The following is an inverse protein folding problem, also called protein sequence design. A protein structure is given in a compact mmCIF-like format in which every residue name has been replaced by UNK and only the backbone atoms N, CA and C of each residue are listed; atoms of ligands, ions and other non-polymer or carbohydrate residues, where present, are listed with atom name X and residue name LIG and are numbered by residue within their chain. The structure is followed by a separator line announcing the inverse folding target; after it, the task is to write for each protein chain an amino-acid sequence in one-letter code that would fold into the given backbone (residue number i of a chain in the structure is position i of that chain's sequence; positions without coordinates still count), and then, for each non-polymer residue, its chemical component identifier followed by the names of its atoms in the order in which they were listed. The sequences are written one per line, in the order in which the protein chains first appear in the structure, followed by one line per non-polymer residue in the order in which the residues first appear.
data_IF_269695059106
#
_entry.id   IF_269695059106
#
_cell.length_a   1.000
_cell.length_b   1.000
_cell.length_c   1.000
_cell.angle_alpha   90.00
_cell.angle_beta   90.00
_cell.angle_gamma   90.00
#
_symmetry.space_group_name_H-M   'P 1'
#
loop_
_entity.id
_entity.type
_entity.pdbx_description
1 polymer ?
#
# COMPACT_ATOMS: atom_id res chain seq x y z
N UNK A 1 -63.94 -8.20 -36.59
CA UNK A 1 -62.88 -8.92 -36.45
C UNK A 1 -61.39 -7.95 -35.88
N UNK A 2 -61.43 -6.53 -36.57
CA UNK A 2 -59.97 -5.74 -35.99
C UNK A 2 -59.77 -5.25 -35.04
N UNK A 3 -60.96 -4.99 -33.92
CA UNK A 3 -60.88 -4.59 -32.66
C UNK A 3 -60.35 -5.63 -31.77
N UNK A 4 -60.65 -6.96 -31.90
CA UNK A 4 -60.14 -7.99 -30.96
C UNK A 4 -58.36 -8.08 -31.44
N UNK A 5 -58.03 -8.09 -32.72
CA UNK A 5 -56.45 -8.02 -33.07
C UNK A 5 -56.01 -6.88 -32.77
N UNK A 6 -56.23 -5.75 -32.32
CA UNK A 6 -55.50 -4.46 -31.88
C UNK A 6 -55.04 -4.48 -30.62
N UNK A 7 -56.21 -5.24 -29.40
CA UNK A 7 -56.12 -5.63 -28.10
C UNK A 7 -54.88 -6.17 -28.02
N UNK A 8 -54.97 -7.86 -28.94
CA UNK A 8 -53.71 -8.67 -28.70
C UNK A 8 -52.54 -7.99 -29.21
N UNK A 9 -52.27 -7.46 -29.99
CA UNK A 9 -51.25 -6.35 -30.30
C UNK A 9 -50.71 -5.43 -29.13
N UNK A 10 -51.86 -4.77 -28.65
CA UNK A 10 -51.37 -4.01 -27.67
C UNK A 10 -51.24 -4.51 -26.31
N UNK A 11 -51.22 -5.96 -25.86
CA UNK A 11 -50.99 -6.22 -24.61
C UNK A 11 -49.97 -7.47 -24.93
N UNK A 12 -49.41 -7.84 -26.09
CA UNK A 12 -48.19 -8.70 -26.42
C UNK A 12 -47.14 -7.71 -26.55
N UNK A 13 -47.16 -5.93 -26.68
CA UNK A 13 -46.14 -4.97 -27.06
C UNK A 13 -46.06 -5.00 -25.66
N UNK A 14 -46.63 -4.57 -24.75
CA UNK A 14 -47.00 -4.44 -23.05
C UNK A 14 -46.30 -5.56 -22.34
N UNK A 15 -46.41 -6.83 -22.75
CA UNK A 15 -45.51 -7.63 -21.87
C UNK A 15 -44.57 -8.02 -22.31
N UNK A 16 -43.79 -7.84 -23.77
CA UNK A 16 -43.03 -7.57 -24.09
C UNK A 16 -41.80 -6.66 -23.45
N UNK A 17 -42.46 -5.48 -23.26
CA UNK A 17 -41.46 -4.22 -22.77
C UNK A 17 -41.89 -4.65 -21.42
N UNK A 18 -42.52 -4.98 -20.36
CA UNK A 18 -42.42 -5.79 -18.97
C UNK A 18 -41.34 -6.72 -18.90
N UNK A 19 -40.81 -7.48 -20.15
CA UNK A 19 -40.09 -8.30 -19.68
C UNK A 19 -38.59 -7.93 -20.43
N UNK A 20 -38.62 -7.06 -21.54
CA UNK A 20 -37.10 -6.12 -21.46
C UNK A 20 -36.93 -5.39 -20.12
N UNK A 21 -37.56 -5.01 -19.63
CA UNK A 21 -37.56 -4.19 -18.34
C UNK A 21 -37.37 -4.73 -17.19
N UNK A 22 -37.14 -6.77 -17.21
CA UNK A 22 -36.88 -7.42 -16.38
C UNK A 22 -35.10 -8.11 -16.82
N UNK A 23 -35.07 -7.90 -18.19
CA UNK A 23 -33.23 -8.03 -18.52
C UNK A 23 -32.51 -6.82 -18.31
N UNK A 24 -32.60 -6.34 -18.27
CA UNK A 24 -31.91 -5.21 -17.44
C UNK A 24 -30.91 -5.52 -15.92
N UNK A 25 -30.50 -6.84 -16.42
CA UNK A 25 -29.14 -7.62 -15.57
C UNK A 25 -29.08 -6.33 -14.71
N UNK A 26 -28.88 -6.14 -13.38
CA UNK A 26 -28.15 -5.43 -12.32
C UNK A 26 -26.85 -5.73 -12.77
N UNK A 27 -25.79 -4.92 -13.50
CA UNK A 27 -24.96 -4.89 -13.15
C UNK A 27 -24.12 -5.39 -11.51
N UNK A 28 -23.30 -6.05 -11.02
CA UNK A 28 -23.18 -6.10 -9.19
C UNK A 28 -21.62 -5.24 -9.69
N UNK A 29 -22.04 -4.21 -8.83
CA UNK A 29 -21.12 -3.08 -8.54
C UNK A 29 -20.06 -3.92 -7.76
N UNK A 30 -18.97 -3.88 -8.24
CA UNK A 30 -17.76 -4.39 -7.74
C UNK A 30 -16.46 -3.29 -7.49
N UNK A 31 -16.18 -2.87 -6.13
CA UNK A 31 -15.57 -1.66 -5.49
C UNK A 31 -14.07 -2.60 -6.18
N UNK A 32 -13.45 -1.70 -6.76
CA UNK A 32 -12.03 -1.29 -6.91
C UNK A 32 -10.93 -0.96 -5.77
N UNK A 33 -10.12 -1.29 -5.28
CA UNK A 33 -8.78 -0.86 -4.40
C UNK A 33 -7.69 -1.14 -5.09
N UNK A 34 -6.63 0.13 -5.56
CA UNK A 34 -5.51 0.44 -6.37
C UNK A 34 -4.30 1.05 -5.54
N UNK A 35 -3.49 0.60 -6.46
CA UNK A 35 -2.24 1.22 -6.32
C UNK A 35 -2.29 2.10 -7.03
N UNK A 36 -1.85 3.40 -6.49
CA UNK A 36 -1.31 4.32 -7.69
C UNK A 36 -0.42 5.59 -7.49
N UNK A 37 0.66 5.43 -8.16
CA UNK A 37 0.50 5.05 -9.77
C UNK A 37 0.68 3.63 -9.81
N UNK A 38 -0.10 3.01 -10.45
CA UNK A 38 0.26 1.33 -10.79
C UNK A 38 1.79 1.03 -10.92
N UNK A 39 2.68 1.92 -12.08
CA UNK A 39 3.93 1.64 -12.20
C UNK A 39 4.65 2.64 -11.62
N UNK A 40 5.56 2.65 -10.86
CA UNK A 40 6.75 3.93 -10.67
C UNK A 40 7.86 3.39 -11.19
N UNK A 41 8.98 4.28 -11.16
CA UNK A 41 10.19 4.09 -11.88
C UNK A 41 11.22 5.46 -11.18
N UNK A 42 12.11 4.48 -10.16
CA UNK A 42 12.56 5.61 -9.38
C UNK A 42 14.30 5.51 -9.78
N UNK A 43 15.31 5.98 -9.36
CA UNK A 43 16.33 6.29 -8.83
C UNK A 43 16.72 5.63 -7.37
N UNK A 44 17.46 4.48 -6.83
CA UNK A 44 18.35 4.06 -5.89
C UNK A 44 18.37 5.40 -4.94
N UNK A 45 17.76 5.41 -3.59
CA UNK A 45 17.78 6.27 -2.32
C UNK A 45 16.91 7.31 -3.02
N UNK A 46 15.87 7.13 -3.96
CA UNK A 46 14.86 8.15 -3.98
C UNK A 46 13.73 8.00 -3.17
N UNK A 47 13.07 9.14 -2.87
CA UNK A 47 11.89 8.67 -1.87
C UNK A 47 10.70 9.08 -2.80
N UNK A 48 9.92 8.12 -2.89
CA UNK A 48 8.18 8.37 -3.85
C UNK A 48 7.08 7.80 -2.71
N UNK A 49 5.77 8.08 -3.61
CA UNK A 49 4.70 7.87 -2.34
C UNK A 49 3.94 7.22 -3.48
N UNK A 50 3.37 6.43 -3.00
CA UNK A 50 1.72 5.42 -3.55
C UNK A 50 0.86 5.94 -2.77
N UNK A 51 -0.63 6.10 -3.36
CA UNK A 51 -1.75 6.36 -3.09
C UNK A 51 -2.33 5.00 -2.64
N UNK A 52 -2.82 4.71 -1.66
CA UNK A 52 -3.96 3.09 -2.04
C UNK A 52 -5.40 3.82 -2.23
N UNK A 53 -6.30 3.90 -3.57
CA UNK A 53 -7.57 4.63 -3.36
C UNK A 53 -8.62 3.46 -3.82
N UNK A 54 -9.53 3.96 -3.44
CA UNK A 54 -11.20 3.35 -3.31
C UNK A 54 -12.14 3.78 -4.62
N UNK A 55 -12.30 3.01 -5.29
CA UNK A 55 -14.03 3.04 -6.52
C UNK A 55 -14.12 2.18 -5.74
N UNK A 56 -15.50 3.11 -5.09
CA UNK A 56 -16.69 2.26 -4.10
C UNK A 56 -17.55 1.54 -5.67
N UNK A 57 -17.59 2.20 -6.87
CA UNK A 57 -18.57 2.11 -8.10
C UNK A 57 -20.11 2.01 -7.39
N UNK A 58 -20.92 2.77 -6.54
CA UNK A 58 -21.40 3.26 -6.16
C UNK A 58 -22.63 2.49 -4.79
N UNK A 59 -21.33 1.41 -4.56
CA UNK A 59 -21.57 0.62 -3.20
C UNK A 59 -21.40 1.80 -1.92
N UNK A 60 -22.47 2.56 -0.80
CA UNK A 60 -21.84 2.52 0.51
C UNK A 60 -20.56 1.62 1.26
N UNK A 61 -19.32 2.63 0.86
CA UNK A 61 -18.47 2.13 2.22
C UNK A 61 -18.11 2.54 3.37
N UNK A 62 -18.23 1.99 4.69
CA UNK A 62 -18.69 2.80 5.80
C UNK A 62 -16.54 2.72 6.81
N UNK A 63 -16.29 1.35 5.87
CA UNK A 63 -14.57 0.86 6.12
C UNK A 63 -14.32 0.53 5.84
N UNK A 64 -12.63 0.24 5.93
CA UNK A 64 -11.77 0.00 4.92
C UNK A 64 -10.50 -0.55 5.61
N UNK A 65 -9.74 -1.99 5.10
CA UNK A 65 -8.57 -1.99 5.97
C UNK A 65 -7.73 -2.72 4.81
N UNK A 66 -6.42 -2.31 5.11
CA UNK A 66 -5.62 -3.50 3.77
C UNK A 66 -4.45 -3.71 4.37
N UNK A 67 -3.43 -4.59 3.83
CA UNK A 67 -2.30 -5.14 3.75
C UNK A 67 -1.54 -4.67 2.41
N UNK A 68 -0.58 -3.48 1.97
CA UNK A 68 0.21 -3.62 0.93
C UNK A 68 1.76 -4.18 1.32
N UNK A 69 2.06 -5.00 1.27
CA UNK A 69 2.95 -6.26 0.61
C UNK A 69 4.29 -5.97 -0.17
N UNK A 70 5.49 -5.52 0.45
CA UNK A 70 6.30 -4.76 -0.34
C UNK A 70 7.84 -5.77 -0.08
N UNK A 71 8.66 -5.72 -0.97
CA UNK A 71 10.16 -6.90 -0.81
C UNK A 71 11.01 -5.24 0.16
N UNK A 72 11.01 -5.55 1.06
CA UNK A 72 11.96 -4.95 2.26
C UNK A 72 12.93 -5.04 2.30
N UNK A 73 13.99 -5.74 1.12
CA UNK A 73 15.58 -5.37 0.72
C UNK A 73 15.47 -4.66 -0.91
N UNK A 74 13.99 -4.24 -0.74
CA UNK A 74 14.25 -2.84 -2.03
C UNK A 74 13.33 -1.58 -1.89
N UNK A 75 12.53 -1.80 -0.85
CA UNK A 75 11.85 -0.70 -0.20
C UNK A 75 12.08 -0.75 1.03
N UNK A 76 12.11 0.47 1.73
CA UNK A 76 11.64 1.21 3.17
C UNK A 76 10.77 1.76 3.08
N UNK A 77 9.65 1.30 3.92
CA UNK A 77 8.35 2.19 3.94
C UNK A 77 8.78 3.34 4.98
N UNK A 78 8.77 4.50 4.88
CA UNK A 78 9.25 5.70 5.78
C UNK A 78 8.12 6.01 6.73
N UNK A 79 6.59 6.23 5.90
CA UNK A 79 5.78 6.96 6.62
C UNK A 79 4.23 6.36 5.94
N UNK A 80 3.48 6.30 6.85
CA UNK A 80 1.57 6.39 6.10
C UNK A 80 0.76 6.95 6.79
N UNK A 81 0.36 7.99 5.88
CA UNK A 81 -0.87 9.15 6.39
C UNK A 81 -2.63 8.59 5.35
N UNK A 82 -3.38 9.60 6.86
CA UNK A 82 -4.79 8.75 6.28
C UNK A 82 -4.91 9.88 5.31
N UNK A 83 -5.95 9.25 4.49
CA UNK A 83 -6.14 9.77 3.04
C UNK A 83 -7.77 10.24 3.59
N UNK A 84 -8.73 10.93 2.83
CA UNK A 84 -9.50 11.71 2.95
C UNK A 84 -10.68 11.11 2.89
N UNK A 85 -11.04 9.42 1.72
CA UNK A 85 -11.63 9.20 1.43
C UNK A 85 -12.80 8.63 2.12
N UNK A 86 -12.57 7.90 3.53
CA UNK A 86 -13.74 7.94 4.58
C UNK A 86 -14.16 9.54 5.17
N UNK A 87 -13.76 10.28 4.79
CA UNK A 87 -13.87 11.66 5.71
C UNK A 87 -14.04 12.94 4.52
N UNK A 88 -14.13 12.61 3.30
CA UNK A 88 -14.71 13.56 2.27
C UNK A 88 -15.59 14.32 2.42
N UNK A 89 -16.61 13.66 2.98
CA UNK A 89 -18.13 15.01 3.43
C UNK A 89 -17.91 15.34 4.92
N UNK A 90 -16.74 15.11 5.24
CA UNK A 90 -16.67 16.21 6.42
C UNK A 90 -17.05 15.19 7.74
N UNK A 91 -17.22 13.49 7.55
CA UNK A 91 -17.56 12.76 8.53
C UNK A 91 -16.33 12.69 9.19
N UNK A 92 -16.01 12.20 10.65
CA UNK A 92 -15.40 11.50 11.41
C UNK A 92 -15.02 10.31 11.03
N UNK A 93 -14.06 10.28 12.02
CA UNK A 93 -13.25 8.86 11.66
C UNK A 93 -12.80 8.17 12.27
N UNK A 94 -12.35 6.76 12.76
CA UNK A 94 -11.13 6.39 13.77
C UNK A 94 -10.22 5.53 12.78
N UNK A 95 -9.15 5.48 13.23
CA UNK A 95 -7.90 4.77 12.47
C UNK A 95 -7.85 3.74 13.47
N UNK A 96 -7.97 2.29 13.12
CA UNK A 96 -8.47 1.07 13.88
C UNK A 96 -6.45 0.62 13.11
N UNK A 97 -5.68 0.89 12.73
CA UNK A 97 -4.49 0.48 12.58
C UNK A 97 -3.77 1.70 11.54
N UNK A 98 -2.63 2.15 11.71
CA UNK A 98 -1.42 3.02 10.43
C UNK A 98 -0.72 2.03 10.82
N UNK A 99 -0.03 1.28 10.41
CA UNK A 99 1.49 1.19 11.00
C UNK A 99 2.57 0.13 9.07
N UNK A 100 3.56 0.58 9.75
CA UNK A 100 5.04 0.00 8.74
C UNK A 100 5.82 -1.40 9.42
N UNK A 101 5.96 -2.32 8.95
CA UNK A 101 6.59 -3.01 9.67
C UNK A 101 7.55 -3.50 8.00
N UNK A 102 8.92 -3.00 8.26
CA UNK A 102 10.02 -3.32 7.21
C UNK A 102 10.85 -4.37 7.46
N UNK A 103 10.36 -5.42 8.76
CA UNK A 103 10.87 -6.31 8.79
C UNK A 103 10.07 -7.75 7.99
N UNK A 104 8.94 -7.60 8.01
CA UNK A 104 8.25 -8.44 7.32
C UNK A 104 7.92 -7.91 5.37
N UNK A 105 8.42 -6.33 5.48
CA UNK A 105 7.39 -5.82 3.92
C UNK A 105 5.99 -5.48 3.98
N UNK A 106 5.37 -5.29 4.97
CA UNK A 106 4.12 -4.95 5.51
C UNK A 106 3.98 -3.57 5.61
N UNK A 107 2.89 -2.76 5.09
CA UNK A 107 2.50 -1.42 5.76
C UNK A 107 1.10 -1.93 5.89
N UNK A 108 0.04 -1.49 6.76
CA UNK A 108 -1.07 -2.21 7.27
C UNK A 108 -1.90 -1.15 7.64
N UNK A 109 -2.85 -1.05 7.46
CA UNK A 109 -3.67 0.27 7.40
C UNK A 109 -5.42 0.00 7.54
N UNK A 110 -6.40 0.62 8.45
CA UNK A 110 -8.03 0.47 9.00
C UNK A 110 -8.49 1.35 9.40
N UNK A 111 -9.19 1.69 9.15
CA UNK A 111 -10.55 3.17 9.20
C UNK A 111 -11.55 2.94 8.89
N UNK A 112 -12.67 3.28 10.01
CA UNK A 112 -13.76 3.74 10.22
C UNK A 112 -14.69 4.71 10.08
N UNK A 113 -15.63 5.21 9.88
CA UNK A 113 -16.31 6.36 10.08
C UNK A 113 -17.24 6.08 11.19
N UNK A 114 -17.33 7.24 11.75
CA UNK A 114 -17.50 7.17 12.93
C UNK A 114 -18.97 8.39 13.23
N UNK A 115 -20.26 8.56 14.03
CA UNK A 115 -20.91 9.44 13.77
C UNK A 115 -22.20 9.83 12.50
N UNK A 116 -21.95 8.92 11.94
CA UNK A 116 -22.76 8.64 11.03
C UNK A 116 -23.32 7.51 10.83
N UNK A 117 -24.37 7.43 9.86
CA UNK A 117 -25.31 5.71 9.79
C UNK A 117 -24.88 5.37 8.25
N UNK A 118 -24.39 6.23 7.29
CA UNK A 118 -23.94 5.58 5.48
C UNK A 118 -22.59 5.97 5.72
N UNK A 119 -22.33 5.09 4.41
CA UNK A 119 -21.20 5.31 3.59
C UNK A 119 -20.77 6.41 2.34
N UNK A 120 -19.52 6.22 1.82
CA UNK A 120 -19.11 6.95 1.05
C UNK A 120 -19.01 6.05 -0.44
N UNK A 121 -19.46 6.81 -1.43
CA UNK A 121 -19.70 5.77 -2.90
C UNK A 121 -18.93 6.83 -3.99
N UNK A 122 -18.16 7.90 -3.47
CA UNK A 122 -17.25 8.14 -4.45
C UNK A 122 -15.54 7.81 -4.43
N UNK A 123 -15.26 7.83 -5.63
CA UNK A 123 -14.06 7.24 -5.23
C UNK A 123 -12.99 8.26 -4.74
N UNK A 124 -11.61 7.43 -3.73
CA UNK A 124 -11.01 8.81 -3.35
C UNK A 124 -9.84 8.12 -2.90
N UNK A 125 -8.94 8.69 -2.13
CA UNK A 125 -7.58 8.06 -1.29
C UNK A 125 -7.81 7.78 -0.25
N UNK A 126 -7.79 6.20 0.38
CA UNK A 126 -7.85 5.35 1.81
C UNK A 126 -6.70 6.17 2.67
N UNK A 127 -5.25 6.20 2.09
CA UNK A 127 -4.27 6.08 2.79
C UNK A 127 -2.81 6.52 1.71
N UNK A 128 -1.93 7.22 2.35
CA UNK A 128 -0.73 7.26 1.48
C UNK A 128 0.50 6.47 1.75
N UNK A 129 1.53 5.80 1.62
CA UNK A 129 2.53 5.20 2.04
C UNK A 129 3.45 5.77 0.94
N UNK A 130 5.03 6.59 1.80
CA UNK A 130 6.10 6.96 1.57
C UNK A 130 7.06 5.99 1.52
N UNK A 131 7.92 5.59 0.69
CA UNK A 131 9.00 5.00 0.56
C UNK A 131 10.42 5.40 0.12
N UNK A 132 11.34 4.44 0.13
CA UNK A 132 12.47 4.88 0.54
C UNK A 132 13.11 3.44 -0.93
N UNK A 133 13.41 3.97 -1.86
CA UNK A 133 14.28 3.09 -2.73
C UNK A 133 15.41 2.91 -1.98
N UNK A 134 16.49 1.44 -2.18
CA UNK A 134 17.46 0.73 -1.51
C UNK A 134 18.23 0.83 -2.65
N UNK A 135 18.22 -0.35 -3.47
CA UNK A 135 18.80 -1.21 -4.11
C UNK A 135 18.04 -1.40 -5.55
N UNK A 136 19.14 -1.52 -6.50
CA UNK A 136 18.04 -1.48 -8.00
C UNK A 136 17.31 -2.72 -8.05
N UNK A 137 16.17 -2.84 -8.84
CA UNK A 137 15.51 -4.29 -8.83
C UNK A 137 14.06 -3.55 -9.37
N UNK A 138 13.14 -4.63 -9.02
CA UNK A 138 11.92 -4.33 -9.43
C UNK A 138 11.00 -4.95 -8.17
N UNK A 139 10.42 -4.45 -7.28
CA UNK A 139 9.72 -4.55 -6.46
C UNK A 139 7.79 -4.45 -6.92
N UNK A 140 7.29 -5.71 -6.44
CA UNK A 140 6.11 -5.58 -6.10
C UNK A 140 5.35 -4.76 -5.57
N UNK A 141 4.14 -4.33 -5.13
CA UNK A 141 3.08 -3.57 -4.02
C UNK A 141 2.04 -4.35 -4.10
N UNK A 142 1.78 -5.12 -3.51
CA UNK A 142 0.58 -6.47 -3.49
C UNK A 142 -0.34 -5.71 -2.55
N UNK A 143 -1.54 -5.78 -2.72
CA UNK A 143 -3.01 -5.80 -1.68
C UNK A 143 -3.40 -6.73 -1.53
N UNK A 144 -3.04 -7.28 -0.12
CA UNK A 144 -3.55 -8.45 0.46
C UNK A 144 -4.63 -7.88 2.01
N UNK A 145 -4.73 -9.21 2.16
CA UNK A 145 -6.31 -8.84 3.45
C UNK A 145 -7.08 -7.68 3.25
N UNK A 146 -7.57 -7.28 1.86
CA UNK A 146 -7.99 -6.06 1.67
C UNK A 146 -10.12 -6.43 2.43
N UNK A 147 -10.43 -5.42 2.71
CA UNK A 147 -11.69 -5.76 3.13
C UNK A 147 -12.62 -4.19 3.19
N UNK A 148 -13.48 -4.18 2.69
CA UNK A 148 -14.33 -3.30 2.53
C UNK A 148 -16.06 -3.60 3.45
N UNK A 149 -16.52 -2.49 4.08
CA UNK A 149 -17.30 -3.02 4.93
C UNK A 149 -18.55 -1.44 4.64
N UNK A 150 -19.67 -2.12 4.15
CA UNK A 150 -21.13 -1.14 4.69
C UNK A 150 -21.11 -1.08 5.91
N UNK A 151 -22.39 0.16 5.72
CA UNK A 151 -23.08 1.05 6.86
C UNK A 151 -23.68 -0.14 7.64
N UNK A 152 -24.04 -1.18 7.55
CA UNK A 152 -24.60 -2.33 8.57
C UNK A 152 -23.24 -3.00 9.02
N UNK A 153 -22.05 -3.03 8.99
CA UNK A 153 -20.61 -3.52 9.23
C UNK A 153 -20.55 -5.31 8.12
N UNK A 154 -21.43 -5.64 7.67
CA UNK A 154 -21.50 -5.70 6.27
C UNK A 154 -20.44 -6.21 5.37
N UNK A 155 -19.38 -7.13 5.12
CA UNK A 155 -18.08 -7.53 3.95
C UNK A 155 -18.86 -7.20 3.05
N UNK A 156 -18.36 -5.89 2.05
CA UNK A 156 -18.22 -5.82 0.88
C UNK A 156 -17.39 -6.56 0.24
N UNK A 157 -18.35 -7.79 -0.72
CA UNK A 157 -17.40 -8.69 -1.57
C UNK A 157 -18.23 -9.32 -2.86
N UNK A 158 -17.83 -9.14 -3.83
CA UNK A 158 -16.11 -8.99 -4.06
C UNK A 158 -15.28 -7.98 -4.30
N UNK A 159 -14.17 -7.67 -4.35
CA UNK A 159 -13.24 -6.41 -4.09
C UNK A 159 -12.55 -6.63 -5.23
N UNK A 160 -11.92 -5.94 -6.32
CA UNK A 160 -11.43 -6.21 -7.28
C UNK A 160 -9.66 -5.31 -7.08
N UNK A 161 -8.40 -6.04 -6.82
CA UNK A 161 -7.23 -5.68 -6.24
C UNK A 161 -6.76 -5.09 -7.95
N UNK A 162 -6.42 -4.08 -7.62
CA UNK A 162 -5.08 -3.76 -8.79
C UNK A 162 -3.63 -2.89 -8.10
N UNK A 163 -2.70 -3.95 -8.32
CA UNK A 163 -1.69 -4.58 -7.28
C UNK A 163 -0.52 -3.08 -8.01
N UNK A 164 0.40 -2.37 -7.23
CA UNK A 164 1.93 -1.98 -8.10
C UNK A 164 2.70 -2.49 -8.43
N UNK A 165 3.78 -1.81 -9.31
CA UNK A 165 5.22 -2.08 -9.45
C UNK A 165 5.98 -1.02 -9.39
N UNK A 166 6.77 -0.96 -8.38
CA UNK A 166 8.16 -0.21 -8.65
C UNK A 166 9.39 -0.53 -9.54
N UNK A 167 10.14 -0.24 -10.16
CA UNK A 167 11.07 -0.10 -10.94
C UNK A 167 12.13 0.93 -9.98
N UNK A 168 13.63 0.02 -9.64
CA UNK A 168 14.34 1.17 -9.35
C UNK A 168 15.27 0.62 -9.86
N UNK A 169 16.39 2.04 -11.10
CA UNK A 169 17.05 1.74 -12.02
C UNK A 169 18.24 1.54 -11.56
N UNK A 170 19.05 0.57 -12.11
CA UNK A 170 20.18 0.69 -11.68
C UNK A 170 20.94 1.69 -12.57
N UNK A 171 22.06 2.09 -11.52
CA UNK A 171 23.02 3.27 -12.38
C UNK A 171 23.38 2.51 -13.72
N UNK A 172 23.37 2.46 -15.05
CA UNK A 172 24.31 2.03 -15.98
C UNK A 172 25.76 2.33 -15.55
N UNK A 173 26.44 1.22 -15.03
CA UNK A 173 28.22 2.07 -14.97
C UNK A 173 28.76 1.92 -16.52
N UNK A 174 28.77 3.62 -16.64
CA UNK A 174 29.62 3.86 -18.20
C UNK A 174 30.70 3.09 -17.88
N UNK A 175 31.07 2.29 -18.92
CA UNK A 175 32.75 1.09 -18.77
C UNK A 175 33.42 2.28 -18.36
N UNK A 176 34.49 1.99 -17.26
CA UNK A 176 35.45 2.90 -16.97
C UNK A 176 36.27 2.80 -18.20
N UNK A 177 36.93 3.72 -18.58
CA UNK A 177 38.20 3.34 -19.84
C UNK A 177 39.49 2.33 -19.42
N UNK A 178 39.21 1.42 -20.20
CA UNK A 178 40.77 0.63 -19.59
C UNK A 178 41.71 1.65 -19.52
N UNK A 179 42.49 1.38 -18.96
CA UNK A 179 44.00 2.45 -18.82
C UNK A 179 44.90 1.90 -20.35
N UNK A 180 44.73 2.40 -21.47
CA UNK A 180 45.64 2.65 -22.04
C UNK A 180 46.99 2.26 -21.41
N UNK A 181 48.03 0.75 -21.77
CA UNK A 181 49.16 0.74 -21.31
C UNK A 181 50.52 1.66 -21.73
N UNK A 182 50.38 2.54 -20.41
CA UNK A 182 51.37 3.53 -21.08
C UNK A 182 52.85 3.03 -20.98
N UNK A 183 53.29 3.62 -22.18
CA UNK A 183 54.93 2.47 -22.41
C UNK A 183 56.16 2.76 -21.38
N UNK A 184 56.11 2.55 -20.39
CA UNK A 184 57.16 2.76 -19.79
C UNK A 184 58.90 2.41 -20.29
N UNK A 185 59.30 4.46 -20.65
CA UNK A 185 60.55 3.92 -21.26
C UNK A 185 61.54 3.56 -20.49
N UNK A 186 62.55 2.82 -19.91
CA UNK A 186 63.35 2.38 -18.84
C UNK A 186 64.42 3.13 -19.58
N UNK A 187 65.06 3.86 -18.55
CA UNK A 187 65.47 4.53 -18.14
C UNK A 187 67.17 3.97 -18.05
N UNK A 188 67.92 4.32 -19.16
CA UNK A 188 69.45 3.66 -18.87
C UNK A 188 70.31 4.49 -17.47
N UNK A 189 70.73 3.18 -16.71
CA UNK A 189 71.34 4.12 -15.47
C UNK A 189 73.13 3.98 -16.01
N UNK A 190 73.29 5.58 -16.04
CA UNK A 190 74.80 6.09 -16.13
C UNK A 190 75.82 5.07 -14.98
N UNK A 191 76.93 4.53 -14.87
CA UNK A 191 77.69 4.36 -13.80
C UNK A 191 78.47 5.66 -13.52
N UNK A 192 78.39 5.63 -11.87
CA UNK A 192 78.89 6.40 -10.96
C UNK A 192 80.41 6.26 -10.62
N UNK A 193 80.49 7.76 -10.22
CA UNK A 193 82.05 7.42 -10.41
C UNK A 193 83.02 6.63 -8.70
N UNK A 194 84.07 6.32 -8.70
CA UNK A 194 84.50 5.98 -7.55
C UNK A 194 85.03 6.90 -6.61
N UNK A 195 84.73 6.70 -4.98
CA UNK A 195 85.22 7.47 -4.42
C UNK A 195 86.90 7.06 -3.77
N UNK A 196 87.78 8.00 -3.93
CA UNK A 196 89.05 7.69 -3.67
C UNK A 196 89.15 7.37 -1.61
N UNK A 197 90.54 6.72 -1.19
CA UNK A 197 90.30 6.54 -0.02
C UNK A 197 90.90 7.38 1.06
N UNK A 198 90.64 8.10 2.29
CA UNK A 198 90.97 8.54 2.93
C UNK A 198 91.07 8.56 4.32
N UNK A 199 91.91 7.86 5.35
CA UNK A 199 92.92 8.26 6.85
C UNK A 199 91.80 8.24 7.95
N UNK A 200 91.76 7.04 8.73
CA UNK A 200 91.52 6.74 10.43
C UNK A 200 92.39 7.64 10.89
N UNK A 201 92.35 8.58 12.08
CA UNK A 201 92.68 8.08 13.20
C UNK A 201 92.35 8.40 14.62
N UNK A 202 92.53 7.00 15.58
CA UNK A 202 92.65 6.81 16.72
C UNK A 202 91.77 7.39 17.93
N UNK A 203 91.14 6.52 18.42
CA UNK A 203 90.83 6.82 20.03
C UNK A 203 92.11 6.66 20.81
N UNK A 204 92.28 7.19 22.31
CA UNK A 204 91.44 6.56 23.71
C UNK A 204 90.89 7.74 24.78
N UNK A 205 90.16 6.86 25.60
CA UNK A 205 90.12 7.49 27.00
C UNK A 205 88.93 7.61 27.87
N UNK A 206 88.62 6.47 29.09
CA UNK A 206 88.09 6.33 29.81
C UNK A 206 88.27 7.34 31.00
N UNK A 207 87.23 8.00 31.30
CA UNK A 207 86.98 7.86 32.68
C UNK A 207 85.53 8.57 33.75
N UNK A 208 84.96 7.20 34.16
CA UNK A 208 84.61 7.78 35.85
C UNK A 208 83.72 8.92 36.35
N UNK A 209 82.16 8.41 36.55
CA UNK A 209 81.58 9.24 38.16
C UNK A 209 80.64 9.97 38.26
N UNK A 210 79.44 9.55 38.38
CA UNK A 210 78.81 9.40 39.87
C UNK A 210 77.76 11.05 39.35
N UNK A 211 76.21 10.42 39.95
CA UNK A 211 75.68 11.04 40.88
C UNK A 211 75.23 12.71 41.00
N UNK A 212 73.68 13.15 40.40
CA UNK A 212 72.32 13.49 41.45
C UNK A 212 71.85 14.13 40.51
N UNK A 213 70.02 14.08 40.76
CA UNK A 213 69.08 14.82 40.90
C UNK A 213 68.21 15.11 39.84
N UNK A 214 67.16 15.04 40.27
CA UNK A 214 65.51 15.92 39.73
C UNK A 214 64.96 15.53 38.66
N UNK A 215 63.64 14.78 39.40
CA UNK A 215 62.58 14.52 38.09
C UNK A 215 61.70 15.55 37.28
N UNK A 216 61.12 15.84 36.40
CA UNK A 216 60.24 16.87 36.02
C UNK A 216 58.70 16.32 35.89
N UNK A 217 58.19 17.35 37.35
CA UNK A 217 56.65 17.28 37.58
C UNK A 217 56.16 17.79 36.59
N UNK A 218 54.69 16.72 36.43
CA UNK A 218 53.57 17.08 35.79
C UNK A 218 52.73 17.99 36.66
N UNK A 219 51.82 18.88 35.77
CA UNK A 219 50.22 19.90 36.27
C UNK A 219 49.42 19.33 35.54
N UNK A 220 48.65 18.45 36.14
CA UNK A 220 46.93 18.72 36.50
C UNK A 220 46.54 19.52 36.84
N UNK A 221 45.59 20.33 36.24
CA UNK A 221 44.28 21.04 37.52
C UNK A 221 43.27 20.83 36.22
N UNK A 222 42.34 20.30 38.12
CA UNK A 222 41.16 20.23 37.89
C UNK A 222 39.56 21.32 37.48
N UNK A 223 38.57 20.70 37.15
CA UNK A 223 37.42 21.43 36.67
C UNK A 223 36.82 22.45 37.75
N UNK A 224 36.25 23.29 37.81
CA UNK A 224 35.16 24.14 38.98
C UNK A 224 34.21 24.01 38.87
N UNK A 225 33.47 23.97 40.26
CA UNK A 225 31.81 23.02 40.25
C UNK A 225 31.12 24.16 40.91
N UNK A 226 30.02 24.43 40.59
CA UNK A 226 28.85 24.88 40.77
C UNK A 226 28.58 26.16 41.58
N UNK A 227 27.09 26.55 41.80
CA UNK A 227 26.05 26.47 42.64
C UNK A 227 24.81 27.14 42.36
N UNK A 228 23.80 26.18 42.30
CA UNK A 228 22.77 27.19 43.17
C UNK A 228 21.37 27.96 42.53
N UNK A 229 20.00 27.71 43.02
CA UNK A 229 18.91 26.60 42.96
C UNK A 229 17.99 27.49 43.15
N UNK A 230 16.84 26.64 43.05
CA UNK A 230 15.35 27.03 43.31
C UNK A 230 14.18 27.86 42.58
N UNK A 231 13.00 27.64 43.17
CA UNK A 231 11.81 26.64 42.34
C UNK A 231 10.58 27.86 42.18
N UNK A 232 9.60 27.20 41.16
CA UNK A 232 8.17 27.59 41.08
C UNK A 232 7.26 26.88 40.87
N UNK A 233 6.37 26.87 42.19
CA UNK A 233 5.07 25.70 41.95
C UNK A 233 3.99 26.53 41.95
N UNK A 234 2.64 26.04 41.16
CA UNK A 234 1.50 26.03 41.11
C UNK A 234 0.47 26.99 41.45
N UNK A 235 -0.91 26.96 40.83
CA UNK A 235 -1.65 26.20 41.57
C UNK A 235 -2.86 25.62 40.28
N UNK A 236 -3.50 24.53 40.85
CA UNK A 236 -4.56 23.65 40.29
C UNK A 236 -5.79 24.36 40.07
N UNK A 237 -6.85 24.06 39.22
CA UNK A 237 -8.24 23.91 39.42
C UNK A 237 -8.74 22.67 38.36
N UNK A 238 -9.99 22.23 39.20
CA UNK A 238 -10.53 21.38 38.67
C UNK A 238 -12.16 21.37 38.73
N UNK A 239 -13.37 20.93 38.29
CA UNK A 239 -13.94 19.88 38.54
C UNK A 239 -14.51 19.07 37.90
N UNK A 240 -14.42 18.09 38.33
CA UNK A 240 -15.19 16.75 38.36
C UNK A 240 -17.01 16.87 37.47
N UNK A 241 -16.97 16.49 36.57
CA UNK A 241 -18.53 15.28 36.09
C UNK A 241 -18.64 14.04 36.62
N UNK A 242 -18.83 12.76 37.68
CA UNK A 242 -19.25 11.38 37.49
C UNK A 242 -20.21 11.59 37.12
N UNK A 243 -20.62 10.01 35.94
CA UNK A 243 -21.63 9.33 36.05
C UNK A 243 -21.05 8.06 35.41
N UNK A 244 -21.36 7.41 36.14
CA UNK A 244 -22.07 5.73 36.27
C UNK A 244 -23.47 5.45 36.93
N UNK A 245 -24.08 4.52 36.69
CA UNK A 245 -24.30 3.15 36.66
C UNK A 245 -24.53 1.96 35.86
N UNK A 246 -24.03 0.97 35.44
CA UNK A 246 -24.88 -0.17 35.35
C UNK A 246 -24.89 -0.64 34.27
N UNK A 247 -24.63 -2.21 34.53
CA UNK A 247 -24.64 -3.23 33.53
C UNK A 247 -25.88 -4.25 32.89
N UNK A 248 -25.88 -4.35 31.39
CA UNK A 248 -27.42 -5.36 31.81
C UNK A 248 -26.89 -6.36 30.73
N UNK A 249 -26.33 -7.67 31.30
CA UNK A 249 -26.25 -8.76 30.67
C UNK A 249 -27.76 -9.33 29.93
N UNK A 250 -27.17 -9.73 28.50
CA UNK A 250 -28.25 -11.49 27.95
C UNK A 250 -27.59 -11.80 26.98
N UNK A 251 -27.02 -13.47 27.34
CA UNK A 251 -26.91 -14.68 27.02
C UNK A 251 -26.64 -14.59 25.28
N UNK A 252 -26.56 -15.69 25.33
CA UNK A 252 -26.09 -16.60 23.64
C UNK A 252 -27.21 -17.39 22.82
N UNK A 253 -26.91 -16.83 21.42
CA UNK A 253 -27.48 -17.58 20.85
C UNK A 253 -26.71 -18.62 19.92
N UNK A 254 -26.66 -19.86 20.30
CA UNK A 254 -25.64 -20.46 19.50
C UNK A 254 -26.47 -20.56 18.48
N UNK A 255 -25.67 -21.79 16.83
CA UNK A 255 -26.86 -21.67 15.66
C UNK A 255 -25.85 -21.67 15.14
N UNK A 256 -25.40 -23.20 14.01
CA UNK A 256 -25.14 -23.70 12.79
C UNK A 256 -24.01 -23.46 11.65
N UNK A 257 -23.59 -24.65 11.62
CA UNK A 257 -22.85 -25.65 11.14
C UNK A 257 -22.77 -25.59 9.51
N UNK A 258 -21.36 -25.51 9.10
CA UNK A 258 -20.85 -26.43 7.82
C UNK A 258 -21.49 -26.42 6.86
N UNK A 259 -21.22 -25.44 5.97
CA UNK A 259 -21.10 -25.38 4.46
C UNK A 259 -20.96 -26.58 3.95
N UNK A 260 -21.90 -27.14 3.40
CA UNK A 260 -21.70 -28.05 1.65
C UNK A 260 -22.30 -27.03 0.43
N UNK A 261 -21.24 -27.26 -0.32
CA UNK A 261 -20.62 -26.65 -1.53
C UNK A 261 -21.88 -26.86 -2.43
N UNK A 262 -22.75 -25.35 -2.89
CA UNK A 262 -24.12 -25.41 -4.16
C UNK A 262 -22.96 -24.84 -5.44
N UNK A 263 -22.93 -25.79 -6.32
CA UNK A 263 -22.02 -25.71 -7.50
C UNK A 263 -23.45 -24.16 -7.88
N UNK A 264 -22.71 -23.20 -8.23
CA UNK A 264 -23.74 -22.32 -9.18
C UNK A 264 -24.57 -22.45 -10.57
N UNK A 265 -25.81 -22.64 -10.22
CA UNK A 265 -26.50 -23.27 -11.99
C UNK A 265 -27.05 -21.55 -12.21
N UNK A 266 -26.02 -20.35 -12.55
CA UNK A 266 -26.41 -19.34 -13.09
C UNK A 266 -26.65 -19.34 -14.18
N UNK A 267 -26.24 -19.61 -15.35
CA UNK A 267 -25.86 -19.15 -16.92
C UNK A 267 -26.34 -20.28 -17.61
N UNK A 268 -26.18 -21.11 -17.64
CA UNK A 268 -26.60 -22.25 -19.34
C UNK A 268 -28.63 -22.12 -19.60
N UNK A 269 -28.89 -21.77 -18.27
CA UNK A 269 -30.47 -22.15 -18.61
C UNK A 269 -31.67 -21.09 -19.10
N UNK A 270 -30.62 -19.75 -19.15
CA UNK A 270 -30.83 -18.38 -19.49
C UNK A 270 -31.43 -18.29 -21.19
N UNK A 271 -30.32 -18.96 -22.03
CA UNK A 271 -30.16 -18.79 -23.21
C UNK A 271 -30.46 -19.59 -23.93
N UNK A 272 -31.02 -21.07 -22.94
CA UNK A 272 -32.37 -21.93 -23.35
C UNK A 272 -33.14 -21.91 -23.51
N UNK A 273 -33.62 -21.07 -22.96
CA UNK A 273 -35.31 -20.65 -22.75
C UNK A 273 -35.63 -19.29 -23.71
N UNK A 274 -34.92 -18.22 -23.79
CA UNK A 274 -34.88 -17.10 -24.57
C UNK A 274 -34.95 -17.17 -26.12
N UNK A 275 -33.94 -18.77 -26.35
CA UNK A 275 -34.13 -18.95 -27.60
C UNK A 275 -35.10 -19.95 -28.50
N UNK A 276 -35.76 -20.53 -26.93
CA UNK A 276 -37.24 -21.72 -27.24
C UNK A 276 -38.25 -20.73 -27.27
N UNK A 277 -38.39 -19.58 -26.94
CA UNK A 277 -39.30 -18.48 -27.16
C UNK A 277 -39.19 -17.93 -28.66
N UNK A 278 -37.96 -17.15 -28.83
CA UNK A 278 -37.88 -16.64 -30.01
C UNK A 278 -38.35 -17.42 -31.29
N UNK A 279 -38.04 -18.86 -31.33
CA UNK A 279 -38.41 -19.97 -32.25
C UNK A 279 -39.90 -20.56 -31.78
N UNK A 280 -40.42 -20.50 -31.20
CA UNK A 280 -42.16 -20.78 -30.51
C UNK A 280 -43.18 -19.60 -31.03
N UNK A 281 -42.25 -17.90 -31.10
CA UNK A 281 -42.92 -16.49 -31.31
C UNK A 281 -43.32 -16.67 -32.89
N UNK A 282 -41.83 -16.71 -33.38
CA UNK A 282 -41.44 -16.87 -34.84
C UNK A 282 -42.43 -18.67 -35.57
N UNK A 283 -42.17 -19.52 -35.07
CA UNK A 283 -43.62 -20.30 -35.77
C UNK A 283 -44.94 -20.02 -35.78
N UNK A 284 -45.33 -19.33 -34.34
CA UNK A 284 -47.13 -19.07 -34.21
C UNK A 284 -47.06 -17.97 -35.22
N UNK A 285 -46.34 -17.27 -35.74
CA UNK A 285 -46.41 -15.96 -36.55
C UNK A 285 -46.40 -16.46 -38.01
N UNK A 286 -45.68 -18.03 -38.48
CA UNK A 286 -45.66 -18.37 -39.52
C UNK A 286 -47.12 -19.38 -39.68
N UNK A 287 -46.91 -19.97 -38.93
CA UNK A 287 -48.82 -21.02 -38.33
C UNK A 287 -49.39 -19.55 -39.41
N UNK A 288 -49.50 -18.25 -38.78
CA UNK A 288 -50.70 -16.95 -39.10
C UNK A 288 -50.95 -16.78 -40.73
N UNK A 289 -49.52 -16.93 -41.29
CA UNK A 289 -49.14 -16.38 -42.58
C UNK A 289 -49.93 -17.68 -43.64
N UNK A 290 -49.90 -18.93 -42.71
CA UNK A 290 -50.40 -19.95 -44.03
C UNK A 290 -51.58 -20.11 -44.03
N UNK A 291 -52.23 -19.87 -42.68
CA UNK A 291 -54.06 -20.27 -42.45
C UNK A 291 -54.77 -19.45 -43.72
N UNK A 292 -54.27 -18.18 -43.86
CA UNK A 292 -55.07 -16.77 -44.56
C UNK A 292 -55.22 -17.48 -46.24
N UNK A 293 -54.93 -18.32 -46.75
CA UNK A 293 -55.44 -18.51 -47.88
C UNK A 293 -56.61 -19.71 -48.01
N UNK A 294 -57.72 -19.14 -47.95
CA UNK A 294 -59.05 -20.43 -48.09
C UNK A 294 -60.21 -19.25 -48.11
#
# INVERSE_FOLDING_TARGET
MSSTRHKAIVTAIAIALIFISFLIQTSLAMPIVSVEPLNINVSPRDTFTVNITVDPVGVEVMGANYHLCFNNMLLNGSKQEKGVFLSQDGASTMEMANEINNTIGIAKYGETRIGVDYGVTTPGVLATVTFKAMEPGTCSLNLSTVKLYDPGGGKIEPVLLNNGTCVIEGVEQTPTPTPTPTSTSTSTLTPSPTPAPTSTPLSPGEDSNNSNGEEPVTPTLTPTRMINSVPSQSPLLSPTTTISPTPTASLPMSGEKENKGQGIPGFEAVFVTAGLLVIASYLIFKKGKIGGKK
#
